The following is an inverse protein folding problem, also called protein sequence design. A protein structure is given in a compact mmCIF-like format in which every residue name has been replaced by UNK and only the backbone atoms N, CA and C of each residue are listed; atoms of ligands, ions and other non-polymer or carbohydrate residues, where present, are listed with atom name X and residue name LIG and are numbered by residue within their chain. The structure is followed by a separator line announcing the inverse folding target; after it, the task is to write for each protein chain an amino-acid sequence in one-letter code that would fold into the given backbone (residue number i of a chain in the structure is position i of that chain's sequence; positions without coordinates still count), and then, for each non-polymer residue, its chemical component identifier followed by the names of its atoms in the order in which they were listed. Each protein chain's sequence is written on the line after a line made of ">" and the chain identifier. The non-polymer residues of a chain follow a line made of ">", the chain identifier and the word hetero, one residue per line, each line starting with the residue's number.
data_IF_966614280917
#
_entry.id   IF_966614280917
#
_cell.length_a   1.000
_cell.length_b   1.000
_cell.length_c   1.000
_cell.angle_alpha   90.00
_cell.angle_beta   90.00
_cell.angle_gamma   90.00
#
_symmetry.space_group_name_H-M   'P 1'
#
loop_
_entity.id
_entity.type
_entity.pdbx_description
1 polymer ?
#
# COMPACT_ATOMS: atom_id res chain seq x y z
N UNK A 1 -18.36 4.72 0.98
CA UNK A 1 -17.59 5.16 -0.21
C UNK A 1 -16.27 6.19 0.08
N UNK A 2 -16.39 6.61 -1.20
CA UNK A 2 -14.99 7.51 -1.30
C UNK A 2 -15.34 8.91 -1.73
N UNK A 3 -14.56 10.05 -1.37
CA UNK A 3 -14.43 11.44 -2.32
C UNK A 3 -13.21 11.97 -2.29
N UNK A 4 -12.94 12.36 -3.28
CA UNK A 4 -11.73 13.32 -3.60
C UNK A 4 -11.47 14.98 -3.55
N UNK A 5 -10.73 15.25 -2.72
CA UNK A 5 -11.32 16.25 -2.28
C UNK A 5 -9.17 17.33 -3.21
N UNK A 6 -8.97 16.52 -4.10
CA UNK A 6 -7.56 17.57 -4.62
C UNK A 6 -8.53 18.14 -5.94
N UNK A 7 -8.47 19.48 -6.06
CA UNK A 7 -9.17 20.12 -7.03
C UNK A 7 -8.62 19.81 -8.40
N UNK A 8 -6.82 19.60 -8.37
CA UNK A 8 -6.02 19.35 -9.63
C UNK A 8 -6.52 18.03 -10.30
N UNK A 9 -7.52 17.22 -9.42
CA UNK A 9 -7.98 15.91 -10.01
C UNK A 9 -9.49 15.60 -10.38
N UNK A 10 -10.11 16.98 -10.40
CA UNK A 10 -11.54 17.14 -9.95
C UNK A 10 -12.34 17.53 -8.30
N UNK A 11 -11.69 16.89 -7.67
CA UNK A 11 -12.23 16.71 -6.06
C UNK A 11 -12.73 18.47 -5.76
N UNK A 12 -13.69 17.49 -4.70
CA UNK A 12 -14.60 19.03 -4.27
C UNK A 12 -14.86 18.71 -2.39
N UNK A 13 -15.06 19.98 -1.82
CA UNK A 13 -15.97 19.11 -0.55
C UNK A 13 -16.59 18.36 -0.37
N UNK A 14 -17.34 16.88 0.67
CA UNK A 14 -17.85 16.51 0.48
C UNK A 14 -19.55 17.45 0.72
N UNK A 15 -19.29 18.58 0.97
CA UNK A 15 -20.69 19.06 1.19
C UNK A 15 -21.21 19.33 -0.55
N UNK A 16 -20.36 19.62 -1.37
CA UNK A 16 -20.99 19.99 -2.20
C UNK A 16 -22.27 19.04 -2.97
N UNK A 17 -21.76 17.24 -2.07
CA UNK A 17 -22.56 16.66 -2.79
C UNK A 17 -23.99 16.87 -2.22
N UNK A 18 -24.37 17.31 -1.05
CA UNK A 18 -25.72 18.05 -0.61
C UNK A 18 -26.36 18.99 -1.84
N UNK A 19 -25.27 19.66 -2.12
CA UNK A 19 -26.29 20.60 -2.95
C UNK A 19 -26.53 20.16 -4.55
N UNK A 20 -25.97 19.47 -5.06
CA UNK A 20 -26.15 18.71 -6.38
C UNK A 20 -27.23 17.54 -6.20
N UNK A 21 -27.32 16.89 -5.19
CA UNK A 21 -27.73 15.35 -5.31
C UNK A 21 -29.47 15.69 -5.17
N UNK A 22 -30.21 14.92 -5.60
CA UNK A 22 -31.60 14.96 -5.62
C UNK A 22 -32.05 14.40 -4.54
N UNK A 23 -33.23 15.62 -3.62
CA UNK A 23 -33.37 15.49 -2.11
C UNK A 23 -33.79 14.01 -1.39
N UNK A 24 -34.37 13.49 -2.79
CA UNK A 24 -34.98 12.17 -2.81
C UNK A 24 -34.21 10.89 -2.46
N UNK A 25 -32.76 10.92 -3.08
CA UNK A 25 -31.65 10.00 -3.31
C UNK A 25 -31.07 9.97 -1.49
N UNK A 26 -31.09 11.87 -1.52
CA UNK A 26 -30.54 12.02 -0.09
C UNK A 26 -30.82 11.44 1.57
N UNK A 27 -32.92 11.56 0.84
CA UNK A 27 -33.80 10.97 2.23
C UNK A 27 -34.00 9.28 1.70
N UNK A 28 -33.40 9.10 0.87
CA UNK A 28 -33.22 7.44 0.46
C UNK A 28 -32.26 6.76 1.26
N UNK A 29 -31.17 7.47 1.84
CA UNK A 29 -30.01 6.89 2.79
C UNK A 29 -28.35 6.83 1.77
N UNK A 30 -28.52 7.63 0.72
CA UNK A 30 -27.43 7.59 0.36
C UNK A 30 -26.28 8.14 0.36
N UNK A 31 -26.30 8.67 2.18
CA UNK A 31 -25.37 9.31 2.45
C UNK A 31 -25.20 9.15 3.88
N UNK A 32 -25.79 7.50 4.45
CA UNK A 32 -26.06 7.13 5.92
C UNK A 32 -25.08 6.88 6.35
N UNK A 33 -23.70 6.74 5.30
CA UNK A 33 -22.45 5.88 5.83
C UNK A 33 -21.21 7.42 5.19
N UNK A 34 -20.43 7.61 6.06
CA UNK A 34 -19.68 8.80 5.89
C UNK A 34 -18.49 7.91 4.97
N UNK A 35 -18.41 9.30 3.66
CA UNK A 35 -17.46 9.11 2.74
C UNK A 35 -16.40 9.31 3.28
N UNK A 36 -14.58 8.02 2.68
CA UNK A 36 -13.69 8.34 3.04
C UNK A 36 -13.34 9.50 2.53
N UNK A 37 -12.30 10.70 3.00
CA UNK A 37 -11.85 11.98 2.47
C UNK A 37 -10.76 11.52 1.42
N UNK A 38 -10.22 12.00 0.31
CA UNK A 38 -9.12 11.61 -0.08
C UNK A 38 -8.50 12.77 -0.11
N UNK A 39 -7.19 13.84 0.65
CA UNK A 39 -7.03 14.77 0.76
C UNK A 39 -5.62 14.86 -0.23
N UNK A 40 -5.55 15.62 -0.84
CA UNK A 40 -3.74 16.06 -1.48
C UNK A 40 -2.83 15.93 -0.40
N UNK A 41 -1.49 16.04 -1.67
CA UNK A 41 -0.15 16.40 -0.72
C UNK A 41 -0.21 15.23 0.57
N UNK A 42 0.81 15.56 1.11
CA UNK A 42 1.29 14.74 2.59
C UNK A 42 0.26 13.42 3.02
N UNK A 43 -1.00 14.18 2.97
CA UNK A 43 -2.06 13.10 3.37
C UNK A 43 -2.61 11.97 2.36
N UNK A 44 -1.91 12.09 1.43
CA UNK A 44 -2.84 11.01 0.40
C UNK A 44 -2.65 9.88 0.39
N UNK A 45 -1.16 9.32 0.82
CA UNK A 45 -1.05 7.72 1.05
C UNK A 45 -1.97 7.35 2.03
N UNK A 46 -1.94 8.09 2.95
CA UNK A 46 -2.96 7.56 4.51
C UNK A 46 -4.09 7.66 3.99
N UNK A 47 -4.56 8.76 3.37
CA UNK A 47 -6.25 8.83 3.10
C UNK A 47 -6.47 7.51 2.17
N UNK A 48 -5.99 7.35 1.29
CA UNK A 48 -5.93 5.80 0.36
C UNK A 48 -5.88 4.20 1.03
N UNK A 49 -4.88 4.29 2.43
CA UNK A 49 -4.68 3.08 2.87
C UNK A 49 -5.95 3.26 3.65
N UNK A 50 -6.47 4.19 4.36
CA UNK A 50 -7.55 4.13 5.33
C UNK A 50 -8.89 3.63 4.49
N UNK A 51 -8.81 4.37 3.46
CA UNK A 51 -10.08 3.67 2.31
C UNK A 51 -10.22 2.65 2.06
N UNK A 52 -8.60 2.09 1.73
CA UNK A 52 -8.51 0.13 1.49
C UNK A 52 -8.80 -0.35 2.31
N UNK A 53 -8.91 0.02 3.68
CA UNK A 53 -8.95 -0.41 5.17
C UNK A 53 -10.39 -0.88 5.22
N UNK A 54 -11.20 0.58 4.69
CA UNK A 54 -12.82 0.16 5.41
C UNK A 54 -13.22 -0.52 3.86
N UNK A 55 -12.21 -0.51 3.13
CA UNK A 55 -12.86 -1.73 1.84
C UNK A 55 -12.54 -3.16 2.39
N UNK A 56 -11.99 -3.51 3.57
CA UNK A 56 -12.08 -4.75 3.47
C UNK A 56 -10.04 -5.35 3.08
N UNK A 57 -9.47 -4.53 2.82
CA UNK A 57 -8.08 -4.73 2.07
C UNK A 57 -7.28 -5.25 3.49
N UNK A 58 -6.58 -6.26 3.05
CA UNK A 58 -5.69 -6.78 3.90
C UNK A 58 -3.81 -7.06 3.48
N UNK A 59 -3.02 -6.85 4.65
CA UNK A 59 -1.64 -6.31 4.12
C UNK A 59 -1.65 -7.74 3.12
N UNK A 60 -1.22 -7.22 1.96
CA UNK A 60 -0.20 -8.06 1.25
C UNK A 60 0.81 -8.85 1.81
N UNK A 61 0.46 -10.20 1.61
CA UNK A 61 1.77 -11.05 1.72
C UNK A 61 2.67 -11.00 0.81
N UNK A 62 4.23 -11.30 1.80
CA UNK A 62 4.95 -11.03 0.84
C UNK A 62 5.45 -11.80 0.04
N UNK A 63 6.35 -11.57 -1.29
CA UNK A 63 6.23 -12.89 -2.60
C UNK A 63 6.53 -13.74 -2.36
N UNK A 64 7.62 -13.90 -1.14
CA UNK A 64 8.05 -15.31 -0.19
C UNK A 64 7.02 -16.15 0.44
N UNK A 65 5.73 -15.70 0.84
CA UNK A 65 4.72 -15.96 1.53
C UNK A 65 3.91 -16.80 0.18
N UNK A 66 3.87 -15.76 -0.50
CA UNK A 66 2.66 -16.28 -1.80
C UNK A 66 3.22 -18.45 -2.59
N UNK A 67 4.69 -17.77 -2.80
CA UNK A 67 5.17 -19.27 -3.00
C UNK A 67 5.11 -20.14 -2.41
N UNK A 68 5.29 -20.20 -1.12
CA UNK A 68 5.23 -21.14 0.23
C UNK A 68 4.02 -22.04 0.33
N UNK A 69 3.07 -20.96 -0.16
CA UNK A 69 1.40 -21.65 -0.09
C UNK A 69 0.47 -22.15 -1.21
N UNK A 70 1.57 -22.60 -1.97
CA UNK A 70 0.98 -22.78 -3.16
C UNK A 70 -0.25 -23.94 -3.59
N UNK A 71 -1.18 -23.63 -3.23
CA UNK A 71 -2.72 -24.48 -3.50
C UNK A 71 -2.83 -23.85 -5.01
N UNK A 72 -2.20 -24.98 -6.22
CA UNK A 72 -2.06 -24.67 -7.48
C UNK A 72 -3.66 -24.91 -8.17
N UNK A 73 -4.09 -23.75 -8.33
CA UNK A 73 -5.86 -23.97 -9.42
C UNK A 73 -5.13 -23.35 -10.72
N UNK A 74 -5.04 -24.13 -11.62
CA UNK A 74 -4.47 -24.60 -12.68
C UNK A 74 -5.54 -23.16 -13.65
N UNK A 75 -6.06 -22.09 -13.80
CA UNK A 75 -6.65 -21.61 -14.61
C UNK A 75 -5.68 -20.84 -16.14
N UNK A 76 -5.77 -21.15 -17.01
CA UNK A 76 -4.62 -20.35 -17.89
C UNK A 76 -5.65 -19.57 -18.03
N UNK A 77 -4.70 -18.17 -17.84
CA UNK A 77 -4.50 -17.29 -18.91
C UNK A 77 -3.46 -16.87 -19.22
N UNK A 78 -2.92 -16.76 -20.35
CA UNK A 78 -1.53 -16.51 -21.30
C UNK A 78 -1.34 -14.92 -21.29
N UNK A 79 -0.86 -14.60 -20.40
CA UNK A 79 0.17 -13.68 -20.92
C UNK A 79 1.45 -13.02 -20.29
N UNK A 80 2.64 -13.60 -20.73
CA UNK A 80 4.22 -13.16 -21.25
C UNK A 80 5.19 -12.76 -20.02
N UNK A 81 5.87 -14.16 -19.67
CA UNK A 81 6.78 -13.75 -19.08
C UNK A 81 7.82 -12.78 -19.65
N UNK A 82 8.01 -12.00 -19.12
CA UNK A 82 9.27 -10.71 -19.39
C UNK A 82 10.24 -11.35 -18.15
N UNK A 83 11.38 -11.54 -18.62
CA UNK A 83 12.69 -12.44 -18.10
C UNK A 83 13.75 -11.32 -17.15
N UNK A 84 13.78 -12.13 -15.94
CA UNK A 84 14.55 -11.07 -14.74
C UNK A 84 16.20 -12.53 -14.54
N UNK A 85 17.42 -12.02 -15.83
CA UNK A 85 18.04 -12.37 -15.94
C UNK A 85 19.04 -11.64 -14.76
N UNK A 86 19.04 -12.43 -13.68
CA UNK A 86 21.08 -12.27 -13.05
C UNK A 86 21.30 -11.30 -12.23
N UNK A 87 21.06 -11.81 -10.86
CA UNK A 87 22.34 -11.40 -9.70
C UNK A 87 22.23 -12.36 -8.78
N UNK A 88 23.71 -12.95 -9.56
CA UNK A 88 24.40 -14.11 -8.42
C UNK A 88 24.92 -13.84 -7.39
N UNK A 89 24.82 -15.12 -6.58
CA UNK A 89 24.90 -14.89 -5.02
C UNK A 89 26.67 -14.68 -4.87
N UNK A 90 27.36 -13.82 -4.04
CA UNK A 90 28.50 -14.30 -3.88
C UNK A 90 28.62 -14.01 -2.27
N UNK A 91 28.52 -15.38 -1.48
CA UNK A 91 28.47 -15.51 -0.02
C UNK A 91 30.26 -15.45 -0.20
N UNK A 92 31.13 -14.60 0.33
CA UNK A 92 32.79 -14.14 0.93
C UNK A 92 31.88 -14.76 2.41
N UNK A 93 33.17 -15.79 2.69
CA UNK A 93 33.37 -16.59 3.77
C UNK A 93 34.57 -16.04 4.25
N UNK A 94 34.80 -16.39 5.44
CA UNK A 94 36.88 -15.84 5.80
C UNK A 94 36.41 -15.39 7.46
N UNK A 95 36.32 -16.25 8.55
CA UNK A 95 37.17 -16.63 9.70
C UNK A 95 37.75 -15.67 10.27
N UNK A 96 37.93 -16.19 11.69
CA UNK A 96 38.46 -15.57 12.89
C UNK A 96 39.88 -15.87 12.76
N UNK A 97 40.72 -14.48 13.54
CA UNK A 97 41.71 -14.32 14.56
C UNK A 97 41.66 -12.97 15.13
N UNK A 98 41.33 -13.71 16.79
CA UNK A 98 42.33 -13.69 18.18
C UNK A 98 43.43 -12.60 18.13
N UNK A 99 43.20 -12.34 19.31
CA UNK A 99 44.12 -11.96 20.22
C UNK A 99 44.92 -10.35 20.49
N UNK A 100 44.73 -9.59 21.34
CA UNK A 100 45.47 -8.57 22.09
C UNK A 100 46.08 -7.38 21.44
N UNK A 101 46.24 -6.36 21.82
CA UNK A 101 46.70 -5.65 23.02
C UNK A 101 46.42 -4.16 23.47
N UNK A 102 46.44 -3.85 24.22
CA UNK A 102 46.35 -2.39 24.81
C UNK A 102 47.05 -0.97 24.28
N UNK A 103 46.64 0.03 24.21
CA UNK A 103 47.23 0.98 25.14
C UNK A 103 46.45 1.99 25.43
N UNK A 104 46.63 2.91 26.68
CA UNK A 104 45.88 4.40 26.99
C UNK A 104 46.69 5.07 26.14
N UNK A 105 46.03 6.49 26.22
CA UNK A 105 46.33 7.80 26.11
C UNK A 105 45.60 8.85 27.23
N UNK A 106 46.19 9.57 28.13
CA UNK A 106 45.10 10.57 28.44
C UNK A 106 45.23 11.95 27.29
N UNK A 107 44.58 12.54 27.36
CA UNK A 107 44.69 14.07 27.37
C UNK A 107 43.44 15.20 27.50
#
# INVERSE_FOLDING_TARGET
>A
MAHENDPALGGCQFSRFFEVTPQELIAGGLYKDLAKSCFPGHHRKVSLVLLAKSLGATPARSRAGLLASGSVVEGSTSLAMRSLGGLSRVFAKMSSRSSAEAREVSG
#
